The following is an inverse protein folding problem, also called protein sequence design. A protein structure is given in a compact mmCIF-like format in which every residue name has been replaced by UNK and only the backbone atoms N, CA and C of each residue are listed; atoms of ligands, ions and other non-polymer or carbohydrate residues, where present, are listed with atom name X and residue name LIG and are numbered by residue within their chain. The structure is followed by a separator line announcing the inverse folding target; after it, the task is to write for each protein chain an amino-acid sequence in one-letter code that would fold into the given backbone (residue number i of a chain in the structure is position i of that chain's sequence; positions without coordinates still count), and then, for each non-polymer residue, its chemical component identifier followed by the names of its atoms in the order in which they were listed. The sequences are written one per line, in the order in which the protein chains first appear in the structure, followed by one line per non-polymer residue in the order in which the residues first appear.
data_IF_310535788696
#
_entry.id   IF_310535788696
#
_cell.length_a   1.000
_cell.length_b   1.000
_cell.length_c   1.000
_cell.angle_alpha   90.00
_cell.angle_beta   90.00
_cell.angle_gamma   90.00
#
_symmetry.space_group_name_H-M   'P 1'
#
loop_
_entity.id
_entity.type
_entity.pdbx_description
1 polymer ?
#
# COMPACT_ATOMS: atom_id res chain seq x y z
N UNK A 1 19.72 -9.25 5.67
CA UNK A 1 19.43 -8.91 3.95
C UNK A 1 17.52 -8.54 4.18
N UNK A 2 17.21 -7.52 3.78
CA UNK A 2 16.07 -7.29 3.45
C UNK A 2 15.59 -6.16 3.26
N UNK A 3 17.04 -5.02 2.81
CA UNK A 3 16.37 -3.30 3.16
C UNK A 3 16.31 -2.86 1.61
N UNK A 4 15.77 -3.26 0.79
CA UNK A 4 15.46 -3.06 -0.62
C UNK A 4 14.04 -3.75 -1.30
N UNK A 5 13.69 -4.94 -0.51
CA UNK A 5 12.61 -5.57 -1.31
C UNK A 5 11.41 -5.18 -0.37
N UNK A 6 11.62 -4.49 0.81
CA UNK A 6 10.42 -4.38 1.42
C UNK A 6 10.43 -3.06 1.75
N UNK A 7 11.13 -2.03 1.27
CA UNK A 7 11.04 -0.70 0.86
C UNK A 7 10.02 -0.46 -0.28
N UNK A 8 10.32 -1.18 -1.61
CA UNK A 8 9.87 -1.99 -2.89
C UNK A 8 8.45 -1.93 -2.65
N UNK A 9 8.56 -3.16 -2.08
CA UNK A 9 6.98 -3.78 -1.55
C UNK A 9 6.30 -2.75 -0.97
N UNK A 10 6.73 -1.52 -0.34
CA UNK A 10 5.39 -1.21 0.61
C UNK A 10 5.01 -0.24 -0.74
N UNK A 11 6.04 0.95 -1.39
CA UNK A 11 6.20 1.62 -2.95
C UNK A 11 5.27 1.07 -3.67
N UNK A 12 5.45 -0.62 -3.92
CA UNK A 12 5.16 -0.95 -5.04
C UNK A 12 3.40 -1.23 -4.53
N UNK A 13 2.83 -1.54 -3.70
CA UNK A 13 1.40 -1.57 -2.80
C UNK A 13 0.70 -0.46 -2.87
N UNK A 14 1.51 0.73 -2.65
CA UNK A 14 0.56 2.07 -2.40
C UNK A 14 0.10 2.54 -4.15
N UNK A 15 1.36 2.09 -5.18
CA UNK A 15 0.92 2.03 -6.47
C UNK A 15 0.04 1.17 -7.58
N UNK A 16 -0.25 0.10 -6.58
CA UNK A 16 -1.04 -0.77 -6.95
C UNK A 16 -2.51 -0.10 -6.64
N UNK A 17 -2.48 0.19 -5.18
CA UNK A 17 -3.56 0.61 -4.73
C UNK A 17 -4.38 1.90 -5.52
N UNK A 18 -2.84 2.66 -6.18
CA UNK A 18 -3.50 3.74 -6.64
C UNK A 18 -4.14 3.61 -7.96
N UNK A 19 -3.62 2.72 -8.51
CA UNK A 19 -4.13 2.41 -9.60
C UNK A 19 -5.62 1.44 -10.06
N UNK A 20 -5.00 0.71 -8.78
CA UNK A 20 -6.49 0.32 -8.52
C UNK A 20 -7.88 1.14 -8.39
N UNK A 21 -7.54 2.67 -7.98
CA UNK A 21 -8.29 3.39 -7.05
C UNK A 21 -8.14 4.42 -8.52
N UNK A 22 -7.84 4.57 -9.17
CA UNK A 22 -7.71 5.34 -10.69
C UNK A 22 -9.21 4.70 -11.51
N UNK A 23 -8.24 3.60 -12.20
CA UNK A 23 -8.72 2.64 -12.75
C UNK A 23 -10.53 2.34 -12.23
N UNK A 24 -10.51 2.48 -11.00
CA UNK A 24 -11.88 1.90 -10.77
C UNK A 24 -12.99 3.29 -10.84
N UNK A 25 -12.45 4.24 -10.68
CA UNK A 25 -12.79 5.38 -10.71
C UNK A 25 -13.09 5.79 -12.29
N UNK A 26 -12.42 5.62 -12.74
CA UNK A 26 -12.42 6.07 -14.45
C UNK A 26 -13.52 4.62 -15.28
N UNK A 27 -13.32 4.04 -14.76
CA UNK A 27 -14.05 2.59 -15.57
C UNK A 27 -15.45 2.67 -14.64
N UNK A 28 -16.04 3.35 -13.60
CA UNK A 28 -17.15 3.26 -13.14
C UNK A 28 -17.29 1.93 -12.03
N UNK A 29 -15.82 1.60 -11.68
CA UNK A 29 -16.05 0.00 -10.71
C UNK A 29 -15.73 0.77 -9.25
N UNK A 30 -16.41 1.50 -8.75
CA UNK A 30 -17.26 0.91 -7.16
C UNK A 30 -16.33 0.20 -6.17
N UNK A 31 -16.11 -1.24 -6.31
CA UNK A 31 -15.91 -1.72 -6.18
C UNK A 31 -14.07 -2.03 -6.16
N UNK A 32 -13.30 -1.88 -7.28
CA UNK A 32 -12.24 -1.47 -7.50
C UNK A 32 -11.65 -0.66 -6.84
N UNK A 33 -12.48 0.72 -7.07
CA UNK A 33 -11.95 2.10 -6.34
C UNK A 33 -11.75 1.70 -5.00
N UNK A 34 -12.92 1.15 -4.19
CA UNK A 34 -13.02 1.18 -2.87
C UNK A 34 -11.46 -0.11 -2.18
N UNK A 35 -11.62 -1.07 -2.96
CA UNK A 35 -10.60 -2.39 -2.84
C UNK A 35 -9.10 -1.30 -2.92
N UNK A 36 -9.24 -0.64 -4.05
CA UNK A 36 -7.73 0.37 -4.04
C UNK A 36 -7.32 1.15 -2.92
N UNK A 37 -8.50 1.96 -2.59
CA UNK A 37 -8.16 2.70 -1.46
C UNK A 37 -7.97 2.10 0.01
N UNK A 38 -8.75 1.57 -0.06
CA UNK A 38 -8.71 0.36 1.34
C UNK A 38 -6.72 -0.54 1.27
N UNK A 39 -6.48 -0.61 0.37
CA UNK A 39 -5.44 -1.49 0.05
C UNK A 39 -4.25 -0.38 0.31
N UNK A 40 -4.20 0.80 -0.35
CA UNK A 40 -3.44 1.81 0.15
C UNK A 40 -3.36 1.96 1.76
N UNK A 41 -4.38 2.30 2.01
CA UNK A 41 -4.89 2.68 3.33
C UNK A 41 -3.90 1.55 4.64
N UNK A 42 -4.42 0.38 4.16
CA UNK A 42 -3.73 -1.15 4.73
C UNK A 42 -2.20 -1.06 4.35
N UNK A 43 -1.50 -0.61 3.50
CA UNK A 43 -0.31 -0.56 3.12
C UNK A 43 0.40 0.63 3.87
N UNK A 44 -0.26 1.81 4.05
CA UNK A 44 0.72 2.23 4.91
C UNK A 44 0.32 2.58 6.16
N UNK A 45 -0.46 1.97 7.19
CA UNK A 45 -0.34 1.15 8.37
C UNK A 45 0.40 0.00 8.89
N UNK A 46 0.65 -0.51 8.01
CA UNK A 46 1.39 -1.83 7.58
C UNK A 46 3.38 -0.92 7.73
N UNK A 47 3.21 -0.40 6.79
CA UNK A 47 4.27 -0.03 6.68
C UNK A 47 4.99 0.99 7.86
N UNK A 48 4.22 2.07 8.51
CA UNK A 48 4.25 3.27 9.46
C UNK A 48 4.68 1.91 11.28
N UNK A 49 3.63 0.60 10.70
CA UNK A 49 3.67 -0.15 11.98
C UNK A 49 4.70 -1.01 11.84
N UNK A 50 5.60 -1.81 10.72
CA UNK A 50 6.60 -2.23 10.34
C UNK A 50 7.84 -1.25 10.61
N UNK A 51 8.28 0.57 10.54
CA UNK A 51 8.84 1.31 10.71
C UNK A 51 9.20 1.72 11.96
N UNK A 52 7.64 1.50 12.83
CA UNK A 52 8.15 1.61 14.04
C UNK A 52 8.69 0.62 15.18
N UNK A 53 8.49 -0.70 14.77
CA UNK A 53 8.38 -2.09 14.92
C UNK A 53 9.97 -1.74 14.82
N UNK A 54 10.25 -1.47 13.24
CA UNK A 54 12.45 -1.66 13.14
C UNK A 54 12.59 -0.54 14.24
N UNK A 55 11.90 0.96 14.76
CA UNK A 55 12.72 1.82 15.01
C UNK A 55 12.95 1.48 17.05
N UNK A 56 11.53 0.43 17.39
CA UNK A 56 11.95 0.55 19.07
C UNK A 56 12.37 -1.23 19.39
N UNK A 57 12.81 -1.86 18.34
CA UNK A 57 14.13 -2.73 18.15
C UNK A 57 13.55 -3.89 17.25
N UNK A 58 14.49 -4.14 16.61
CA UNK A 58 15.14 -5.12 15.91
C UNK A 58 16.48 -4.72 15.83
#
# INVERSE_FOLDING_TARGET
MGSVSDRISGATNSLVGKAKEAIGKETGDVKLAAEGAAQDAKGKIQTAAGKAKAAIGE
#
